data_IF_867645570373
#
_entry.id   IF_867645570373
#
_cell.length_a   1.000
_cell.length_b   1.000
_cell.length_c   1.000
_cell.angle_alpha   90.00
_cell.angle_beta   90.00
_cell.angle_gamma   90.00
#
_symmetry.space_group_name_H-M   'P 1'
#
loop_
_entity.id
_entity.type
_entity.pdbx_description
1 polymer ?
#
# COMPACT_ATOMS: atom_id res chain seq x y z
N UNK A 1 -15.86 -2.37 14.49
CA UNK A 1 -15.72 -1.07 14.31
C UNK A 1 -16.49 -0.57 12.86
N UNK A 2 -17.09 0.21 12.98
CA UNK A 2 -18.21 0.92 11.64
C UNK A 2 -17.28 1.92 11.58
N UNK A 3 -16.32 2.56 11.90
CA UNK A 3 -15.31 3.47 11.31
C UNK A 3 -13.61 3.49 12.61
N UNK A 4 -12.81 3.68 11.85
CA UNK A 4 -11.64 3.78 11.80
C UNK A 4 -10.69 5.32 11.59
N UNK A 5 -9.48 5.90 12.22
CA UNK A 5 -9.12 6.87 11.98
C UNK A 5 -7.17 6.46 11.82
N UNK A 6 -6.77 7.16 11.32
CA UNK A 6 -5.16 6.84 11.48
C UNK A 6 -4.81 6.44 12.62
N UNK A 7 -5.48 7.71 13.58
CA UNK A 7 -4.83 7.31 15.40
C UNK A 7 -5.39 6.24 16.21
N UNK A 8 -6.91 5.47 15.70
CA UNK A 8 -7.56 4.63 16.31
C UNK A 8 -7.06 3.19 15.43
N UNK A 9 -6.48 3.16 14.45
CA UNK A 9 -5.86 1.79 13.71
C UNK A 9 -5.38 1.08 14.61
N UNK A 10 -5.67 0.34 15.04
CA UNK A 10 -5.07 -1.17 15.88
C UNK A 10 -3.30 -1.47 15.29
N UNK A 11 -3.15 -1.41 13.90
CA UNK A 11 -1.72 -2.06 13.85
C UNK A 11 -1.18 -0.87 13.26
N UNK A 12 0.10 -0.82 13.39
CA UNK A 12 1.48 0.08 12.95
C UNK A 12 2.39 -0.52 12.21
N UNK A 13 2.65 -0.10 11.01
CA UNK A 13 4.23 -0.79 10.94
C UNK A 13 4.89 0.56 10.03
N UNK A 14 6.27 0.44 10.54
CA UNK A 14 6.96 1.33 10.14
C UNK A 14 8.28 0.96 9.28
N UNK A 15 8.60 1.18 8.03
CA UNK A 15 10.01 1.01 7.77
C UNK A 15 10.28 2.25 6.96
N UNK A 16 12.00 1.98 6.70
CA UNK A 16 12.21 3.49 6.11
C UNK A 16 11.33 4.02 5.27
N UNK A 17 11.28 5.23 5.69
CA UNK A 17 10.62 6.34 4.54
C UNK A 17 8.97 5.93 4.28
N UNK A 18 8.61 4.80 4.68
CA UNK A 18 6.91 4.35 5.43
C UNK A 18 6.29 4.24 6.52
N UNK A 19 5.36 4.90 6.72
CA UNK A 19 4.24 4.61 7.91
C UNK A 19 3.05 4.10 7.23
N UNK A 20 2.26 3.06 7.76
CA UNK A 20 0.90 2.34 7.77
C UNK A 20 0.65 1.91 8.47
N UNK A 21 -0.89 2.49 8.83
CA UNK A 21 -1.52 2.23 10.09
C UNK A 21 -2.56 1.37 9.35
N UNK A 22 -2.83 -0.06 9.95
CA UNK A 22 -3.81 -0.35 9.51
C UNK A 22 -4.85 -0.69 10.36
N UNK A 23 -6.44 -1.31 9.86
CA UNK A 23 -7.45 -2.08 10.45
C UNK A 23 -7.85 -2.90 9.93
N UNK A 24 -8.83 -4.04 10.02
CA UNK A 24 -8.98 -4.95 9.63
C UNK A 24 -10.67 -4.48 10.01
N UNK A 25 -11.43 -4.42 8.90
CA UNK A 25 -12.96 -3.67 8.98
C UNK A 25 -13.87 -5.04 8.49
N UNK A 26 -15.27 -4.75 9.30
CA UNK A 26 -16.33 -5.28 8.69
C UNK A 26 -16.33 -5.41 7.31
N UNK A 27 -17.23 -6.54 7.03
CA UNK A 27 -17.25 -6.17 5.60
C UNK A 27 -16.27 -7.13 4.59
N UNK A 28 -15.33 -7.68 4.95
CA UNK A 28 -14.04 -8.35 4.38
C UNK A 28 -13.17 -7.71 4.06
N UNK A 29 -13.37 -6.08 4.27
CA UNK A 29 -12.34 -4.94 3.55
C UNK A 29 -11.46 -4.42 4.98
N UNK A 30 -10.00 -4.13 4.69
CA UNK A 30 -9.07 -3.49 5.37
C UNK A 30 -8.52 -1.91 5.14
N UNK A 31 -8.68 -0.90 5.36
CA UNK A 31 -8.03 -0.12 5.70
C UNK A 31 -6.92 0.23 5.98
N UNK A 32 -5.39 1.04 5.08
CA UNK A 32 -4.65 1.39 5.22
C UNK A 32 -4.55 2.69 4.82
N UNK A 33 -3.36 3.21 6.32
CA UNK A 33 -3.52 4.64 6.51
C UNK A 33 -1.86 5.02 6.07
N UNK A 34 -1.55 5.20 4.68
CA UNK A 34 -0.02 5.48 4.80
C UNK A 34 0.08 7.04 4.56
N UNK A 35 1.83 7.01 5.58
CA UNK A 35 2.45 8.62 4.74
C UNK A 35 3.76 8.18 4.37
N UNK A 36 3.93 8.49 3.13
CA UNK A 36 5.17 8.14 2.81
C UNK A 36 6.12 9.58 2.32
N UNK A 37 7.52 9.04 3.36
CA UNK A 37 8.20 10.08 4.07
C UNK A 37 9.28 10.07 3.04
N UNK A 38 9.51 9.13 1.76
CA UNK A 38 10.25 9.30 0.83
C UNK A 38 10.04 8.97 -0.08
N UNK A 39 10.75 9.04 -1.28
CA UNK A 39 10.87 8.24 -1.96
C UNK A 39 11.20 7.01 -2.20
N UNK A 40 10.76 6.39 -2.94
CA UNK A 40 10.85 4.57 -3.29
C UNK A 40 10.58 4.10 -4.18
N UNK A 41 10.73 2.83 -4.80
CA UNK A 41 10.19 2.22 -5.63
C UNK A 41 10.07 0.59 -4.87
N UNK A 42 9.11 0.24 -4.74
CA UNK A 42 8.95 -0.58 -3.56
C UNK A 42 9.09 -2.17 -4.11
N UNK A 43 9.51 -2.37 -5.59
CA UNK A 43 9.49 -3.59 -6.05
C UNK A 43 10.67 -4.50 -5.30
N UNK A 44 11.27 -4.89 -4.45
CA UNK A 44 12.25 -5.83 -3.22
C UNK A 44 11.22 -6.03 -2.29
N UNK A 45 9.97 -5.51 -2.41
CA UNK A 45 9.03 -6.28 -1.38
C UNK A 45 8.28 -7.04 -2.10
N UNK A 46 8.06 -6.91 -3.14
CA UNK A 46 7.40 -7.87 -3.75
C UNK A 46 7.83 -9.18 -4.31
N UNK A 47 9.52 -9.69 -4.48
CA UNK A 47 9.83 -10.60 -4.86
C UNK A 47 9.07 -12.11 -4.51
N UNK A 48 8.73 -12.90 -5.06
CA UNK A 48 8.10 -14.11 -4.63
C UNK A 48 6.66 -14.31 -4.96
N UNK A 49 5.59 -12.93 -5.25
CA UNK A 49 4.40 -13.00 -5.67
C UNK A 49 4.43 -12.99 -7.11
N UNK A 50 3.00 -13.20 -7.85
CA UNK A 50 2.83 -13.41 -9.58
C UNK A 50 4.13 -11.89 -9.97
N UNK A 51 4.49 -12.56 -10.87
CA UNK A 51 5.63 -11.85 -11.46
C UNK A 51 6.53 -10.79 -10.88
N UNK A 52 6.71 -11.03 -9.67
CA UNK A 52 7.58 -9.93 -8.51
C UNK A 52 6.87 -8.70 -8.32
N UNK A 53 5.18 -8.80 -8.60
CA UNK A 53 4.59 -7.52 -8.57
C UNK A 53 3.64 -7.89 -7.30
N UNK A 54 2.73 -6.34 -6.65
CA UNK A 54 1.94 -6.99 -5.89
C UNK A 54 0.55 -7.16 -6.54
N UNK A 55 -0.11 -8.16 -6.05
CA UNK A 55 -1.35 -8.82 -6.26
C UNK A 55 -2.52 -8.24 -5.75
N UNK A 56 -2.38 -6.77 -5.01
CA UNK A 56 -3.66 -7.03 -4.15
C UNK A 56 -4.39 -5.61 -4.60
N UNK A 57 -5.36 -6.01 -5.19
CA UNK A 57 -6.41 -5.51 -5.59
C UNK A 57 -6.49 -3.63 -4.57
N UNK A 58 -6.59 -2.24 -4.73
CA UNK A 58 -6.50 -1.42 -4.03
C UNK A 58 -7.38 -0.20 -4.69
N UNK A 59 -8.45 -0.23 -3.52
CA UNK A 59 -9.39 1.41 -4.05
C UNK A 59 -8.94 2.72 -3.15
N UNK A 60 -8.23 3.35 -3.91
CA UNK A 60 -7.45 4.62 -2.86
C UNK A 60 -8.00 6.03 -3.11
N UNK A 61 -7.63 6.55 -2.00
CA UNK A 61 -7.91 7.98 -2.49
C UNK A 61 -6.15 8.81 -1.72
N UNK A 62 -6.17 9.82 -2.41
CA UNK A 62 -4.49 11.06 -2.44
C UNK A 62 -4.93 11.91 -1.33
N UNK A 63 -4.51 11.77 -0.36
CA UNK A 63 -5.03 13.08 0.60
C UNK A 63 -4.35 14.11 0.71
N UNK A 64 -2.71 13.94 0.18
CA UNK A 64 -1.63 15.01 -0.14
C UNK A 64 -0.63 14.69 -0.65
N UNK A 65 -0.14 15.48 -1.67
CA UNK A 65 0.81 14.95 -2.46
C UNK A 65 0.40 13.88 -3.86
N UNK A 66 1.30 13.07 -4.19
CA UNK A 66 1.10 11.94 -5.67
C UNK A 66 1.54 10.90 -4.97
N UNK A 67 0.82 9.40 -5.77
CA UNK A 67 1.59 8.66 -5.94
C UNK A 67 1.81 7.56 -6.77
N UNK A 68 2.55 7.00 -7.16
CA UNK A 68 2.37 6.04 -8.62
C UNK A 68 2.52 4.77 -8.22
N UNK A 69 1.74 3.81 -9.83
CA UNK A 69 1.94 2.64 -9.54
C UNK A 69 2.53 2.37 -10.89
N UNK A 70 3.84 1.41 -11.02
CA UNK A 70 3.98 0.71 -12.40
C UNK A 70 3.82 -0.80 -12.49
N UNK A 71 2.75 -0.74 -14.21
CA UNK A 71 3.08 -1.95 -14.99
C UNK A 71 3.67 -2.45 -15.23
N UNK A 72 3.35 -3.58 -15.99
CA UNK A 72 4.24 -3.82 -17.09
C UNK A 72 4.50 -2.99 -18.27
N UNK A 73 3.74 -2.72 -18.70
CA UNK A 73 3.58 -1.91 -19.50
C UNK A 73 3.17 0.09 -19.80
N UNK A 74 2.95 0.56 -18.64
CA UNK A 74 3.13 2.20 -18.46
C UNK A 74 2.93 2.43 -16.94
N UNK A 75 3.09 3.79 -16.88
CA UNK A 75 2.92 3.88 -15.16
C UNK A 75 1.66 4.63 -14.84
N UNK A 76 1.11 4.89 -13.71
CA UNK A 76 -0.16 5.58 -13.64
C UNK A 76 0.49 6.43 -12.70
N UNK A 77 0.35 7.60 -12.42
CA UNK A 77 0.10 8.97 -11.59
C UNK A 77 -1.04 9.49 -10.87
N UNK A 78 -1.32 9.07 -9.42
CA UNK A 78 -2.71 10.01 -9.27
C UNK A 78 -2.03 10.88 -7.86
N UNK A 79 -2.92 11.97 -8.25
CA UNK A 79 -2.69 13.37 -7.35
C UNK A 79 -3.63 13.51 -6.19
N UNK A 80 -3.44 15.13 -5.43
CA UNK A 80 -3.72 15.06 -4.47
C UNK A 80 -5.28 15.36 -4.84
N UNK A 81 -6.62 14.60 -4.33
CA UNK A 81 -8.28 14.64 -4.66
C UNK A 81 -8.10 13.57 -5.86
N UNK A 82 -7.64 12.97 -5.95
CA UNK A 82 -7.98 11.69 -6.93
C UNK A 82 -8.24 10.50 -6.45
N UNK A 83 -9.15 9.71 -6.49
CA UNK A 83 -9.57 8.84 -6.44
C UNK A 83 -9.37 7.88 -7.43
N UNK A 84 -8.85 6.48 -6.88
CA UNK A 84 -8.33 5.02 -7.87
C UNK A 84 -8.61 4.18 -7.55
N UNK A 85 -8.78 2.96 -8.69
CA UNK A 85 -8.30 2.08 -8.23
C UNK A 85 -7.46 1.08 -8.99
N UNK A 86 -6.61 0.32 -8.17
CA UNK A 86 -5.51 -0.46 -9.20
C UNK A 86 -5.23 -1.90 -8.85
N UNK A 87 -5.79 -2.25 -10.13
CA UNK A 87 -5.43 -3.85 -10.07
C UNK A 87 -4.32 -4.62 -9.92
N UNK A 88 -4.41 -5.77 -9.12
CA UNK A 88 -3.33 -6.40 -9.69
C UNK A 88 -2.09 -6.46 -10.36
N UNK A 89 -0.76 -6.76 -10.27
CA UNK A 89 0.29 -6.54 -11.00
C UNK A 89 0.61 -5.46 -11.09
N UNK A 90 0.90 -4.59 -10.02
CA UNK A 90 1.49 -3.40 -10.15
C UNK A 90 2.98 -3.40 -8.94
N UNK A 91 3.86 -2.58 -9.28
CA UNK A 91 4.81 -2.05 -8.22
C UNK A 91 3.97 -0.38 -7.92
N UNK A 92 4.25 -0.63 -6.45
CA UNK A 92 4.10 0.66 -6.07
C UNK A 92 5.28 1.61 -6.28
N UNK A 93 5.59 3.19 -6.61
CA UNK A 93 6.23 4.23 -6.21
C UNK A 93 6.15 4.55 -5.42
N UNK A 94 6.32 5.22 -4.48
CA UNK A 94 5.92 6.14 -2.99
C UNK A 94 6.94 7.43 -3.63
N UNK A 95 6.22 8.63 -3.71
CA UNK A 95 6.71 9.98 -3.58
C UNK A 95 6.90 11.01 -2.21
N UNK A 96 7.70 11.36 -1.69
CA UNK A 96 7.72 12.17 0.02
C UNK A 96 7.03 12.90 -0.03
N UNK A 97 6.15 13.15 0.88
CA UNK A 97 5.37 13.74 1.76
C UNK A 97 3.93 13.71 0.84
N UNK A 98 3.46 12.66 0.22
CA UNK A 98 2.37 12.38 0.13
C UNK A 98 1.57 11.23 1.39
N UNK A 99 0.43 11.14 1.63
CA UNK A 99 -0.68 10.64 2.41
C UNK A 99 -1.81 9.89 1.41
N UNK A 100 -1.77 8.53 1.98
CA UNK A 100 -3.26 8.21 1.06
C UNK A 100 -3.85 7.96 2.12
N UNK A 101 -4.82 7.27 1.47
CA UNK A 101 -5.73 6.12 2.46
C UNK A 101 -6.16 5.02 1.43
N UNK A 102 -6.13 3.69 1.59
CA UNK A 102 -6.54 2.63 0.53
C UNK A 102 -7.50 1.27 1.23
N UNK A 103 -8.17 0.90 0.82
CA UNK A 103 -9.15 -0.32 1.40
C UNK A 103 -8.55 -1.37 0.54
N UNK A 104 -8.42 -2.60 0.70
CA UNK A 104 -8.43 -3.86 0.27
C UNK A 104 -9.11 -5.03 0.73
N UNK A 105 -9.06 -6.22 0.01
CA UNK A 105 -9.88 -6.99 0.48
C UNK A 105 -8.88 -7.92 1.45
N UNK A 106 -9.57 -8.05 3.04
CA UNK A 106 -8.55 -8.91 3.79
C UNK A 106 -7.46 -9.93 3.83
N UNK A 107 -8.42 -10.91 2.92
CA UNK A 107 -7.90 -12.36 2.48
C UNK A 107 -6.65 -11.76 1.93
N UNK A 108 -6.88 -10.98 0.79
CA UNK A 108 -6.05 -10.75 -0.11
C UNK A 108 -4.75 -10.22 0.61
N UNK A 109 -5.10 -9.21 1.28
CA UNK A 109 -4.33 -8.32 2.10
C UNK A 109 -3.32 -9.17 3.25
N UNK A 110 -3.52 -10.53 3.58
CA UNK A 110 -3.09 -11.26 4.59
C UNK A 110 -2.15 -11.92 4.06
N UNK A 111 -2.46 -12.62 2.61
CA UNK A 111 -1.28 -13.39 1.91
C UNK A 111 -0.33 -12.73 1.08
N UNK A 112 -0.48 -11.13 0.76
CA UNK A 112 0.34 -10.57 0.13
C UNK A 112 1.25 -9.97 1.31
N UNK A 113 0.92 -9.27 2.82
CA UNK A 113 1.82 -8.63 3.32
C UNK A 113 2.76 -10.11 3.69
N UNK A 114 2.08 -10.79 4.12
CA UNK A 114 2.95 -12.58 4.23
C UNK A 114 4.50 -12.23 3.97
N UNK A 115 4.41 -12.28 2.06
CA UNK A 115 5.52 -11.93 1.40
C UNK A 115 6.17 -11.02 1.91
N UNK A 116 5.37 -9.79 2.01
CA UNK A 116 6.40 -8.58 1.79
C UNK A 116 6.93 -8.55 3.06
N UNK A 117 6.63 -9.19 4.54
CA UNK A 117 7.11 -8.93 5.81
C UNK A 117 8.16 -9.56 5.63
N UNK A 118 8.57 -11.08 5.21
CA UNK A 118 9.43 -11.79 5.20
C UNK A 118 11.10 -11.09 4.07
N UNK A 119 10.68 -10.79 3.14
CA UNK A 119 11.40 -9.84 2.38
C UNK A 119 11.74 -8.92 3.26
N UNK A 120 11.12 -8.06 3.91
CA UNK A 120 11.71 -6.93 4.75
C UNK A 120 12.25 -7.74 5.89
N UNK A 121 12.15 -8.52 6.19
CA UNK A 121 13.05 -9.76 7.47
C UNK A 121 14.74 -10.07 6.60
N UNK A 122 14.81 -9.96 5.44
CA UNK A 122 15.49 -10.66 4.27
C UNK A 122 16.44 -9.67 3.99
N UNK A 123 16.25 -7.94 4.80
CA UNK A 123 16.52 -6.79 4.01
C UNK A 123 16.29 -6.10 2.73
N UNK A 124 15.05 -6.29 2.34
CA UNK A 124 14.81 -5.85 1.63
C UNK A 124 14.61 -4.32 1.69
N UNK A 125 14.54 -3.48 1.08
CA UNK A 125 14.48 -2.26 1.56
C UNK A 125 14.09 -0.86 0.35
#
# INVERSE_FOLDING_TARGET
>A
MPKVSRKTASQKIEMDGLEVRLEHMQGGYSVCFESHKADANLSPLFKGLPDDRCDLPRWGYVLKGKTSFQFADHEEVYEEGDAYYVPPGHIPVHHGGAEIIEFSPTAVLGATMGVVMKNIEKGAS
#
